data_IF_679835419359
#
_entry.id   IF_679835419359
#
_cell.length_a   1.000
_cell.length_b   1.000
_cell.length_c   1.000
_cell.angle_alpha   90.00
_cell.angle_beta   90.00
_cell.angle_gamma   90.00
#
_symmetry.space_group_name_H-M   'P 1'
#
loop_
_entity.id
_entity.type
_entity.pdbx_description
1 polymer ?
#
# COMPACT_ATOMS: atom_id res chain seq x y z
N UNK A 1 -0.75 -10.35 -7.63
CA UNK A 1 0.01 -8.48 -6.98
C UNK A 1 -0.41 -8.81 -5.37
N UNK A 2 0.28 -9.14 -4.54
CA UNK A 2 0.50 -9.44 -2.89
C UNK A 2 -0.67 -8.17 -2.55
N UNK A 3 -1.44 -8.48 -1.63
CA UNK A 3 -2.90 -7.57 -0.92
C UNK A 3 -1.96 -7.42 0.36
N UNK A 4 -1.95 -6.24 1.10
CA UNK A 4 -1.41 -5.69 2.49
C UNK A 4 -2.92 -5.33 3.09
N UNK A 5 -2.65 -6.23 4.17
CA UNK A 5 -3.77 -6.10 5.38
C UNK A 5 -3.96 -4.46 5.95
N UNK A 6 -5.36 -4.16 5.62
CA UNK A 6 -5.46 -2.66 5.68
C UNK A 6 -4.98 -2.42 7.77
N UNK A 7 -5.05 -3.40 8.52
CA UNK A 7 -4.48 -3.09 10.07
C UNK A 7 -2.88 -2.53 9.94
N UNK A 8 -2.26 -3.12 8.90
CA UNK A 8 -0.75 -3.03 8.27
C UNK A 8 -0.34 -1.44 7.47
N UNK A 9 -1.31 -0.47 7.73
CA UNK A 9 -1.32 0.95 7.54
C UNK A 9 -1.04 1.96 8.11
N UNK A 10 -0.63 1.71 9.73
CA UNK A 10 0.16 2.29 10.33
C UNK A 10 1.81 1.99 10.80
N UNK A 11 1.82 0.79 10.20
CA UNK A 11 3.44 0.13 10.07
C UNK A 11 3.83 0.97 8.82
N UNK A 12 3.00 1.00 7.71
CA UNK A 12 3.39 1.45 6.23
C UNK A 12 3.81 2.67 6.65
N UNK A 13 3.04 3.50 6.90
CA UNK A 13 3.67 4.78 7.65
C UNK A 13 4.65 5.14 7.91
N UNK A 14 5.12 4.20 8.98
CA UNK A 14 6.21 4.12 9.91
C UNK A 14 7.33 3.91 8.67
N UNK A 15 7.28 3.14 8.24
CA UNK A 15 8.47 2.76 7.09
C UNK A 15 8.50 3.65 5.91
N UNK A 16 7.71 4.22 5.89
CA UNK A 16 7.79 5.45 4.80
C UNK A 16 8.44 6.97 5.21
N UNK A 17 7.87 7.15 6.57
CA UNK A 17 9.05 7.85 7.53
C UNK A 17 10.45 8.21 7.43
N UNK A 18 10.43 6.31 7.95
CA UNK A 18 12.03 6.01 8.26
C UNK A 18 12.73 6.04 6.60
N UNK A 19 12.32 5.72 5.53
CA UNK A 19 12.79 5.89 4.61
C UNK A 19 13.32 7.17 3.60
N UNK A 20 12.17 7.90 3.85
CA UNK A 20 12.51 9.50 3.79
C UNK A 20 13.54 10.28 4.36
N UNK A 21 13.67 9.83 5.58
CA UNK A 21 15.18 10.02 6.57
C UNK A 21 16.18 9.19 6.36
N UNK A 22 16.26 8.06 5.65
CA UNK A 22 17.28 7.51 4.85
C UNK A 22 17.57 8.41 3.99
N UNK A 23 16.69 9.10 2.60
CA UNK A 23 16.82 9.54 1.22
C UNK A 23 17.54 10.54 1.41
N UNK A 24 17.02 11.05 2.84
CA UNK A 24 17.64 12.63 3.11
C UNK A 24 19.39 12.29 3.68
N UNK A 25 19.64 11.19 4.19
CA UNK A 25 20.91 11.23 4.83
C UNK A 25 21.75 10.35 3.51
N UNK A 26 21.42 9.80 2.36
CA UNK A 26 21.77 9.80 1.03
C UNK A 26 22.28 10.51 0.13
N UNK A 27 21.18 11.82 0.21
CA UNK A 27 21.36 12.90 -0.28
C UNK A 27 22.68 13.60 0.29
N UNK A 28 22.62 14.00 1.35
CA UNK A 28 23.75 14.60 2.11
C UNK A 28 25.30 13.99 2.07
N UNK A 29 24.92 12.65 2.07
CA UNK A 29 26.54 11.95 2.05
C UNK A 29 26.72 11.56 0.33
N UNK A 30 25.97 12.15 -0.65
CA UNK A 30 26.03 11.66 -2.09
C UNK A 30 26.13 9.97 -2.41
N UNK A 31 25.59 9.36 -2.00
CA UNK A 31 24.90 8.33 -1.60
C UNK A 31 23.94 7.62 -3.06
N UNK A 32 24.11 8.07 -4.56
CA UNK A 32 23.06 8.35 -5.61
C UNK A 32 22.78 7.17 -5.64
N UNK A 33 23.70 5.64 -5.44
CA UNK A 33 22.41 4.40 -5.74
C UNK A 33 22.03 3.66 -4.75
N UNK A 34 21.76 4.44 -3.70
CA UNK A 34 21.05 4.22 -2.43
C UNK A 34 19.81 4.79 -2.71
N UNK A 35 19.82 6.23 -2.74
CA UNK A 35 18.52 7.16 -3.33
C UNK A 35 17.65 6.55 -4.39
N UNK A 36 18.23 5.90 -5.55
CA UNK A 36 17.43 5.58 -6.58
C UNK A 36 16.63 4.23 -5.81
N UNK A 37 16.97 3.58 -4.92
CA UNK A 37 16.79 2.13 -4.52
C UNK A 37 15.68 2.39 -3.53
N UNK A 38 16.08 3.45 -3.06
CA UNK A 38 15.20 4.76 -2.04
C UNK A 38 13.68 4.84 -2.56
N UNK A 39 13.84 5.38 -3.55
CA UNK A 39 13.26 6.02 -4.35
C UNK A 39 11.85 4.99 -4.80
N UNK A 40 12.43 4.15 -5.59
CA UNK A 40 11.34 2.98 -6.22
C UNK A 40 10.75 2.23 -4.82
N UNK A 41 11.51 2.05 -3.48
CA UNK A 41 10.82 1.77 -2.79
C UNK A 41 9.54 2.63 -1.86
N UNK A 42 9.58 3.59 -2.13
CA UNK A 42 9.12 4.79 -1.85
C UNK A 42 7.86 4.42 -2.04
N UNK A 43 7.70 4.35 -3.81
CA UNK A 43 6.66 4.40 -5.00
C UNK A 43 5.75 2.99 -4.60
N UNK A 44 6.39 2.04 -3.95
CA UNK A 44 5.94 0.78 -3.62
C UNK A 44 4.67 0.86 -2.72
N UNK A 45 5.63 1.26 -1.46
CA UNK A 45 5.17 1.69 -0.42
C UNK A 45 3.77 2.49 -0.08
N UNK A 46 3.69 3.40 -1.24
CA UNK A 46 2.78 4.88 -1.46
C UNK A 46 1.42 4.27 -2.30
N UNK A 47 1.98 3.08 -3.25
CA UNK A 47 0.67 2.67 -3.72
C UNK A 47 0.42 1.23 -2.94
N UNK A 48 0.99 1.07 -2.10
CA UNK A 48 0.60 0.04 -1.18
C UNK A 48 -0.26 0.28 -0.33
N UNK A 49 0.04 1.63 0.45
CA UNK A 49 -1.29 2.36 1.16
C UNK A 49 -2.50 2.29 0.51
N UNK A 50 -2.37 3.16 -0.82
CA UNK A 50 -3.56 4.02 -1.51
C UNK A 50 -4.42 2.71 -1.62
N UNK A 51 -3.85 1.04 -2.36
CA UNK A 51 -4.65 0.17 -1.98
C UNK A 51 -4.84 -0.33 -0.61
N UNK A 52 -4.30 -0.30 0.36
CA UNK A 52 -4.97 -0.82 1.43
C UNK A 52 -6.59 0.26 2.21
N UNK A 53 -5.90 1.51 1.70
CA UNK A 53 -6.71 2.61 2.51
C UNK A 53 -8.03 2.41 1.49
N UNK A 54 -8.28 1.68 -0.08
CA UNK A 54 -9.51 1.95 -0.29
C UNK A 54 -10.43 0.72 -0.16
N UNK A 55 -9.57 -0.35 0.76
CA UNK A 55 -9.99 -1.53 1.14
C UNK A 55 -10.74 -1.22 2.82
N UNK A 56 -10.18 -0.41 3.18
CA UNK A 56 -11.42 0.21 4.82
C UNK A 56 -12.03 1.28 4.47
N UNK A 57 -12.05 1.64 3.09
CA UNK A 57 -13.56 2.40 2.87
C UNK A 57 -14.84 1.99 2.33
N UNK A 58 -14.40 0.65 1.79
CA UNK A 58 -15.23 -0.44 1.17
C UNK A 58 -15.69 -1.05 2.13
N UNK A 59 -17.36 -0.32 2.42
CA UNK A 59 -18.26 -1.52 3.41
C UNK A 59 -18.82 -2.59 2.95
N UNK A 60 -18.42 -3.87 3.39
CA UNK A 60 -19.18 -5.23 2.46
C UNK A 60 -20.46 -4.94 2.28
N UNK A 61 -21.05 -5.40 0.94
CA UNK A 61 -22.63 -5.15 0.40
C UNK A 61 -22.83 -6.52 0.87
N UNK A 62 -24.12 -7.55 1.45
CA UNK A 62 -24.40 -8.00 1.01
C UNK A 62 -25.44 -8.37 0.02
N UNK A 63 -24.52 -8.90 -0.95
CA UNK A 63 -25.42 -9.55 -2.19
C UNK A 63 -26.57 -10.52 -2.43
N UNK A 64 -26.90 -11.01 -1.52
CA UNK A 64 -27.58 -12.13 -1.52
C UNK A 64 -27.25 -13.55 -1.71
N UNK A 65 -28.06 -14.51 -2.07
CA UNK A 65 -27.65 -16.22 -3.06
C UNK A 65 -28.58 -15.51 -4.05
N UNK A 66 -28.28 -15.68 -5.44
CA UNK A 66 -28.78 -15.94 -6.27
C UNK A 66 -29.71 -16.77 -6.76
N UNK A 67 -30.91 -16.29 -6.85
CA UNK A 67 -31.73 -18.39 -6.97
C UNK A 67 -31.92 -18.26 -8.76
N UNK A 68 -32.00 -19.44 -9.05
CA UNK A 68 -31.80 -20.15 -10.07
C UNK A 68 -34.08 -20.40 -10.61
N UNK A 69 -33.92 -19.07 -11.21
CA UNK A 69 -35.51 -19.57 -11.81
C UNK A 69 -35.35 -20.41 -12.58
N UNK A 70 -36.21 -21.48 -12.02
CA UNK A 70 -37.16 -22.26 -12.54
C UNK A 70 -37.95 -22.44 -13.96
N UNK A 71 -37.90 -22.54 -14.78
CA UNK A 71 -38.75 -22.29 -16.24
C UNK A 71 -39.83 -24.00 -16.02
N UNK A 72 -40.49 -23.62 -15.90
CA UNK A 72 -41.80 -24.79 -16.04
C UNK A 72 -42.20 -24.61 -17.50
#
# INVERSE_FOLDING_TARGET
MLRVNPKMLPRLTEIEKDLVLRRKRAEDEQWLGEIEGIDLTLTFIRTKQADAARFTRRTPVTLGIPTTRRLE
#
